data_IF_220011451208
#
_entry.id   IF_220011451208
#
_cell.length_a   1.000
_cell.length_b   1.000
_cell.length_c   1.000
_cell.angle_alpha   90.00
_cell.angle_beta   90.00
_cell.angle_gamma   90.00
#
_symmetry.space_group_name_H-M   'P 1'
#
loop_
_entity.id
_entity.type
_entity.pdbx_description
1 polymer ?
#
# COMPACT_ATOMS: atom_id res chain seq x y z
N UNK A 1 -31.04 17.32 -36.05
CA UNK A 1 -31.22 17.51 -34.47
C UNK A 1 -30.51 16.24 -33.77
N UNK A 2 -29.48 16.43 -32.94
CA UNK A 2 -28.68 15.43 -32.21
C UNK A 2 -29.53 14.83 -31.38
N UNK A 3 -29.59 13.41 -31.60
CA UNK A 3 -30.69 12.95 -31.26
C UNK A 3 -30.30 13.04 -29.17
N UNK A 4 -31.12 13.00 -28.22
CA UNK A 4 -30.45 13.53 -26.92
C UNK A 4 -30.17 12.30 -26.25
N UNK A 5 -30.53 10.84 -26.91
CA UNK A 5 -30.05 9.69 -26.26
C UNK A 5 -28.78 9.19 -26.81
N UNK A 6 -28.11 9.54 -28.14
CA UNK A 6 -26.77 9.82 -28.28
C UNK A 6 -25.86 10.32 -27.69
N UNK A 7 -26.65 11.59 -27.16
CA UNK A 7 -25.79 12.83 -26.57
C UNK A 7 -25.58 11.82 -24.99
N UNK A 8 -26.81 11.55 -24.31
CA UNK A 8 -26.83 11.27 -23.04
C UNK A 8 -25.74 9.70 -23.16
N UNK A 9 -26.07 8.69 -23.94
CA UNK A 9 -24.66 7.69 -24.15
C UNK A 9 -23.48 7.89 -24.38
N UNK A 10 -22.78 9.00 -25.14
CA UNK A 10 -21.88 9.44 -25.04
C UNK A 10 -21.19 10.68 -24.33
N UNK A 11 -22.35 11.04 -23.18
CA UNK A 11 -21.08 11.07 -22.14
C UNK A 11 -21.04 10.48 -20.79
N UNK A 12 -22.01 9.35 -20.67
CA UNK A 12 -21.66 7.87 -19.78
C UNK A 12 -20.34 7.31 -19.96
N UNK A 13 -20.30 7.54 -21.50
CA UNK A 13 -19.23 6.45 -22.21
C UNK A 13 -17.78 6.90 -22.08
N UNK A 14 -18.05 8.30 -22.16
CA UNK A 14 -16.51 9.15 -21.89
C UNK A 14 -16.19 8.86 -20.16
N UNK A 15 -17.45 9.44 -19.52
CA UNK A 15 -17.08 9.17 -18.26
C UNK A 15 -16.37 7.98 -17.77
N UNK A 16 -16.85 6.93 -18.13
CA UNK A 16 -16.53 5.74 -17.63
C UNK A 16 -15.27 5.44 -18.10
N UNK A 17 -14.92 5.22 -19.47
CA UNK A 17 -13.65 5.34 -20.29
C UNK A 17 -12.93 5.83 -19.47
N UNK A 18 -12.53 7.63 -18.88
CA UNK A 18 -11.81 8.11 -18.28
C UNK A 18 -11.88 7.73 -17.15
N UNK A 19 -12.63 7.34 -16.49
CA UNK A 19 -12.95 6.67 -14.82
C UNK A 19 -11.95 5.65 -14.39
N UNK A 20 -12.11 4.47 -16.03
CA UNK A 20 -11.42 3.21 -15.90
C UNK A 20 -9.98 3.63 -16.08
N UNK A 21 -9.97 4.08 -16.94
CA UNK A 21 -8.09 4.29 -17.64
C UNK A 21 -7.64 5.12 -16.35
N UNK A 22 -7.80 6.39 -15.92
CA UNK A 22 -7.09 6.96 -14.84
C UNK A 22 -7.30 5.86 -13.20
N UNK A 23 -8.07 5.13 -12.95
CA UNK A 23 -8.15 3.69 -12.00
C UNK A 23 -6.63 3.24 -12.60
N UNK A 24 -7.25 2.35 -13.47
CA UNK A 24 -5.94 1.53 -14.31
C UNK A 24 -4.81 2.11 -14.52
N UNK A 25 -4.59 3.26 -14.56
CA UNK A 25 -3.20 4.05 -14.55
C UNK A 25 -2.51 3.60 -13.13
N UNK A 26 -3.63 4.48 -12.33
CA UNK A 26 -2.84 4.28 -10.83
C UNK A 26 -2.61 2.69 -10.17
N UNK A 27 -2.93 1.59 -10.52
CA UNK A 27 -3.29 0.57 -9.78
C UNK A 27 -1.67 0.36 -10.51
N UNK A 28 -1.62 -0.02 -12.29
CA UNK A 28 -0.32 0.33 -12.75
C UNK A 28 0.99 1.09 -12.42
N UNK A 29 0.75 2.31 -11.90
CA UNK A 29 2.07 2.45 -11.34
C UNK A 29 2.52 2.00 -10.21
N UNK A 30 1.03 1.58 -9.24
CA UNK A 30 1.90 0.66 -8.10
C UNK A 30 2.03 -0.56 -8.58
N UNK A 31 2.64 -1.13 -9.60
CA UNK A 31 2.84 -2.67 -9.60
C UNK A 31 3.87 -3.08 -10.53
N UNK A 32 3.84 -1.95 -11.31
CA UNK A 32 5.30 -1.53 -12.75
C UNK A 32 6.22 -0.52 -12.20
N UNK A 33 5.88 0.13 -11.33
CA UNK A 33 7.04 1.10 -11.43
C UNK A 33 8.53 0.20 -11.03
N UNK A 34 9.92 0.82 -11.99
CA UNK A 34 10.97 0.27 -11.08
C UNK A 34 11.39 1.32 -10.27
N UNK A 35 12.46 0.13 -9.40
CA UNK A 35 13.27 0.40 -8.33
C UNK A 35 14.67 0.51 -8.86
N UNK A 36 15.30 1.35 -8.24
CA UNK A 36 16.74 1.15 -8.65
C UNK A 36 17.48 -0.20 -7.36
N UNK A 37 17.18 -1.11 -8.58
CA UNK A 37 18.03 -2.74 -7.24
C UNK A 37 16.53 -3.43 -7.28
N UNK A 38 17.12 -4.55 -6.28
CA UNK A 38 16.06 -5.82 -6.38
C UNK A 38 15.84 -5.93 -4.18
N UNK A 39 14.72 -6.47 -4.30
CA UNK A 39 14.92 -7.02 -2.50
C UNK A 39 15.02 -8.52 -2.69
N UNK A 40 15.36 -8.94 -1.70
CA UNK A 40 15.93 -10.13 -1.17
C UNK A 40 14.26 -11.12 -0.63
N UNK A 41 13.88 -12.17 -0.74
CA UNK A 41 12.97 -12.27 0.12
C UNK A 41 13.66 -13.82 0.84
N UNK A 42 13.85 -13.86 2.15
CA UNK A 42 14.26 -14.66 3.38
C UNK A 42 13.71 -14.98 4.39
N UNK A 43 13.90 -16.22 4.89
CA UNK A 43 13.65 -16.56 6.41
C UNK A 43 14.49 -15.65 7.14
N UNK A 44 13.21 -14.86 8.11
CA UNK A 44 13.63 -13.85 9.06
C UNK A 44 14.38 -14.64 9.93
N UNK A 45 15.46 -13.92 10.45
CA UNK A 45 16.37 -14.10 11.76
C UNK A 45 15.44 -14.19 12.84
N UNK A 46 16.15 -14.65 14.00
CA UNK A 46 15.28 -14.22 15.28
C UNK A 46 15.24 -13.14 15.69
N UNK A 47 16.13 -12.21 15.54
CA UNK A 47 15.30 -10.83 15.89
C UNK A 47 14.66 -10.22 14.92
N UNK A 48 14.60 -10.60 13.69
CA UNK A 48 13.31 -9.89 13.04
C UNK A 48 12.02 -11.04 12.98
N UNK A 49 12.34 -12.16 13.45
CA UNK A 49 10.76 -12.26 13.95
C UNK A 49 10.20 -12.21 15.71
N UNK A 50 10.88 -11.61 16.42
CA UNK A 50 10.82 -11.20 17.72
C UNK A 50 10.74 -12.51 18.62
N UNK A 51 11.63 -13.78 18.14
CA UNK A 51 11.78 -14.88 19.09
C UNK A 51 12.69 -14.54 20.26
N UNK A 52 12.07 -15.05 21.36
CA UNK A 52 12.94 -15.21 22.77
C UNK A 52 14.74 -15.56 21.85
N UNK A 53 15.94 -14.70 22.58
CA UNK A 53 17.16 -14.89 22.13
C UNK A 53 17.68 -14.05 21.23
N UNK A 54 17.00 -13.83 20.34
CA UNK A 54 17.73 -12.79 19.54
C UNK A 54 18.29 -11.74 19.82
N UNK A 55 19.94 -11.59 19.65
CA UNK A 55 20.63 -10.66 19.65
C UNK A 55 20.58 -9.50 18.80
N UNK A 56 20.35 -8.14 18.56
CA UNK A 56 20.50 -7.24 18.10
C UNK A 56 21.90 -7.46 17.75
N UNK A 57 22.51 -7.30 16.50
CA UNK A 57 23.73 -7.09 16.18
C UNK A 57 24.09 -5.15 16.34
N UNK A 58 25.98 -5.67 16.75
CA UNK A 58 25.94 -3.96 16.79
C UNK A 58 26.16 -2.81 15.79
N UNK A 59 25.66 -1.83 15.75
CA UNK A 59 25.02 -1.06 14.66
C UNK A 59 23.68 -1.45 14.01
N UNK A 60 22.91 -2.55 13.95
CA UNK A 60 21.82 -2.66 14.01
C UNK A 60 20.72 -1.77 15.31
N UNK A 61 19.71 -1.47 14.27
CA UNK A 61 18.28 -0.69 14.98
C UNK A 61 17.09 -1.31 14.62
N UNK A 62 16.11 -1.83 15.92
CA UNK A 62 14.97 -2.60 15.42
C UNK A 62 13.60 -1.67 15.71
N UNK A 63 12.70 -1.86 15.15
CA UNK A 63 11.78 -1.01 15.28
C UNK A 63 10.29 -1.99 14.86
N UNK A 64 9.20 -1.78 15.77
CA UNK A 64 8.34 -2.73 15.82
C UNK A 64 7.22 -2.19 15.40
N UNK A 65 5.93 -2.26 14.50
CA UNK A 65 5.08 -1.15 14.30
C UNK A 65 3.85 -2.21 13.62
N UNK A 66 2.78 -1.55 13.14
CA UNK A 66 1.65 -1.99 12.00
C UNK A 66 1.82 -1.51 10.84
N UNK A 67 1.94 -2.47 9.62
CA UNK A 67 2.49 -2.27 8.39
C UNK A 67 0.50 -1.98 8.11
N UNK A 68 0.86 -0.71 7.73
CA UNK A 68 -0.34 -0.42 6.19
C UNK A 68 -0.25 -1.29 4.96
N UNK A 69 -1.35 -2.29 4.46
CA UNK A 69 -1.56 -2.73 3.47
C UNK A 69 -1.66 -1.66 2.50
N UNK A 70 -0.20 -1.43 1.99
CA UNK A 70 0.13 -1.00 0.78
C UNK A 70 1.00 -1.78 -0.24
N UNK A 71 1.68 -0.93 -1.15
CA UNK A 71 2.63 -1.69 -2.57
C UNK A 71 3.34 -2.70 -1.48
N UNK A 72 4.23 -2.91 -0.53
CA UNK A 72 5.13 -3.84 0.22
C UNK A 72 4.20 -5.43 0.45
N UNK A 73 2.72 -5.03 0.50
CA UNK A 73 1.81 -6.23 0.86
C UNK A 73 2.34 -6.46 2.36
N UNK A 74 2.76 -6.37 2.96
CA UNK A 74 2.54 -5.97 4.30
C UNK A 74 1.62 -5.87 4.97
N UNK A 75 0.80 -6.62 6.10
CA UNK A 75 -0.78 -6.25 6.43
C UNK A 75 -0.16 -7.14 8.22
N UNK A 76 -0.13 -6.42 8.97
CA UNK A 76 -0.16 -6.73 10.41
C UNK A 76 1.01 -6.70 10.77
N UNK A 77 1.34 -7.13 12.24
CA UNK A 77 2.79 -6.92 13.05
C UNK A 77 3.92 -7.07 12.37
N UNK A 78 4.70 -5.80 11.67
CA UNK A 78 5.60 -6.13 10.96
C UNK A 78 7.20 -5.77 11.92
N UNK A 79 8.62 -5.52 11.74
CA UNK A 79 9.65 -5.35 12.60
C UNK A 79 10.25 -5.41 11.50
N UNK A 80 11.00 -3.84 11.68
CA UNK A 80 11.73 -3.75 10.52
C UNK A 80 13.61 -3.10 11.63
N UNK A 81 14.35 -3.91 10.46
CA UNK A 81 15.39 -4.30 11.36
C UNK A 81 16.25 -3.41 10.10
N UNK A 82 17.04 -2.34 10.67
CA UNK A 82 17.74 -1.32 9.78
C UNK A 82 19.24 -1.79 10.17
N UNK A 83 20.03 -2.35 9.43
CA UNK A 83 21.87 -2.41 9.62
C UNK A 83 22.77 -1.62 8.51
N UNK A 84 23.44 -1.66 8.88
CA UNK A 84 24.50 -0.19 7.94
C UNK A 84 24.15 -0.15 6.41
N UNK A 85 24.11 -1.08 5.98
CA UNK A 85 23.73 -1.21 4.96
C UNK A 85 22.61 -1.68 4.09
N UNK A 86 22.08 -2.36 4.53
CA UNK A 86 20.62 -2.71 4.20
C UNK A 86 19.81 -3.07 5.34
N UNK A 87 18.05 -2.57 4.78
CA UNK A 87 16.96 -3.07 5.77
C UNK A 87 16.55 -4.28 5.71
N UNK A 88 15.87 -4.83 6.67
CA UNK A 88 15.15 -5.81 6.25
C UNK A 88 13.62 -5.42 7.24
N UNK A 89 12.70 -6.16 6.37
CA UNK A 89 11.20 -5.84 6.78
C UNK A 89 10.53 -7.25 6.65
N UNK A 90 10.43 -8.05 8.00
CA UNK A 90 9.90 -8.82 8.68
C UNK A 90 7.82 -8.86 8.93
N UNK A 91 7.33 -9.71 8.62
CA UNK A 91 6.05 -9.51 8.92
C UNK A 91 5.26 -10.39 8.15
N UNK A 92 3.50 -10.73 8.26
CA UNK A 92 2.92 -11.18 7.52
C UNK A 92 2.91 -10.15 5.96
N UNK A 93 2.86 -10.96 5.04
CA UNK A 93 3.10 -10.64 3.41
C UNK A 93 1.66 -11.54 2.72
N UNK A 94 0.58 -10.87 2.22
CA UNK A 94 0.32 -10.99 1.38
C UNK A 94 1.07 -11.63 -0.17
N UNK A 95 0.61 -12.83 -0.89
CA UNK A 95 0.83 -13.30 -2.15
C UNK A 95 0.76 -12.00 -2.89
N UNK A 96 1.70 -11.76 -4.30
CA UNK A 96 1.64 -11.02 -5.18
C UNK A 96 0.27 -10.79 -5.93
N UNK A 97 0.22 -12.06 -6.47
CA UNK A 97 -1.01 -12.21 -7.61
C UNK A 97 -2.46 -12.01 -6.75
N UNK A 98 -2.53 -12.46 -5.49
CA UNK A 98 -3.68 -12.08 -4.79
C UNK A 98 -4.07 -11.23 -4.51
N UNK A 99 -2.95 -10.16 -3.87
CA UNK A 99 -3.12 -8.73 -3.45
C UNK A 99 -3.37 -7.90 -4.99
N UNK A 100 -2.47 -8.21 -6.17
CA UNK A 100 -2.98 -7.62 -7.64
C UNK A 100 -4.54 -7.56 -7.88
N UNK A 101 -4.87 -8.59 -7.59
CA UNK A 101 -6.27 -9.24 -8.23
C UNK A 101 -7.53 -8.48 -7.63
N UNK A 102 -6.85 -8.72 -6.18
CA UNK A 102 -7.85 -7.22 -5.18
C UNK A 102 -7.83 -6.18 -5.55
N UNK A 103 -6.85 -5.71 -5.55
CA UNK A 103 -6.55 -4.00 -5.54
C UNK A 103 -7.04 -3.64 -7.49
N UNK A 104 -7.21 -4.77 -8.79
CA UNK A 104 -7.88 -4.27 -9.39
C UNK A 104 -9.50 -4.76 -8.99
N UNK A 105 -10.33 -5.49 -8.54
CA UNK A 105 -11.38 -5.76 -8.17
C UNK A 105 -11.64 -4.72 -7.43
N UNK A 106 -11.39 -4.09 -6.79
CA UNK A 106 -11.76 -2.82 -5.67
C UNK A 106 -11.61 -1.94 -6.58
N UNK A 107 -10.57 -1.71 -6.91
CA UNK A 107 -10.43 -0.22 -7.75
C UNK A 107 -11.47 -0.20 -8.55
N UNK A 108 -11.44 -1.33 -9.99
CA UNK A 108 -12.60 -1.00 -10.41
C UNK A 108 -13.84 -0.60 -10.24
N UNK A 109 -14.39 -1.65 -9.37
CA UNK A 109 -15.82 -1.15 -8.56
C UNK A 109 -15.94 -0.11 -7.59
N UNK A 110 -15.08 1.00 -7.55
CA UNK A 110 -14.81 2.00 -7.14
C UNK A 110 -14.85 3.48 -8.48
N UNK A 111 -14.33 2.59 -9.75
CA UNK A 111 -13.91 3.51 -10.28
C UNK A 111 -15.37 3.51 -11.61
N UNK A 112 -16.12 2.47 -11.27
CA UNK A 112 -17.67 2.51 -12.23
C UNK A 112 -18.31 2.98 -11.42
N UNK A 113 -18.52 3.82 -10.16
CA UNK A 113 -19.43 4.57 -9.28
C UNK A 113 -19.61 5.81 -9.85
N UNK A 114 -18.68 6.43 -10.04
CA UNK A 114 -19.20 7.52 -11.54
C UNK A 114 -19.71 7.69 -12.26
N UNK A 115 -19.48 6.69 -13.25
CA UNK A 115 -20.09 6.85 -14.39
C UNK A 115 -21.58 6.15 -14.36
N UNK A 116 -21.60 5.70 -13.30
CA UNK A 116 -23.18 5.03 -12.68
C UNK A 116 -23.80 6.18 -11.79
N UNK A 117 -23.29 7.32 -11.07
CA UNK A 117 -23.95 8.80 -10.82
C UNK A 117 -24.70 9.46 -12.10
N UNK A 118 -23.31 9.34 -12.77
CA UNK A 118 -23.54 10.26 -14.52
C UNK A 118 -24.65 9.69 -14.82
N UNK A 119 -24.53 8.64 -15.22
CA UNK A 119 -25.40 7.88 -15.83
C UNK A 119 -27.11 8.15 -14.79
N UNK A 120 -27.36 8.43 -13.78
CA UNK A 120 -28.45 8.43 -12.77
C UNK A 120 -28.63 10.09 -12.88
N UNK A 121 -27.81 10.83 -13.08
CA UNK A 121 -28.50 12.49 -13.79
C UNK A 121 -28.98 12.39 -15.18
N UNK A 122 -28.02 11.96 -15.88
CA UNK A 122 -28.01 12.20 -17.34
C UNK A 122 -29.47 11.57 -17.73
N UNK A 123 -28.93 10.17 -17.57
CA UNK A 123 -30.79 9.57 -18.23
C UNK A 123 -31.95 9.22 -17.17
N UNK A 124 -31.99 10.31 -16.20
CA UNK A 124 -33.30 10.33 -15.07
C UNK A 124 -33.33 9.03 -14.47
N UNK A 125 -32.96 8.25 -15.07
CA UNK A 125 -33.07 7.07 -14.28
C UNK A 125 -32.44 6.40 -12.69
N UNK A 126 -33.41 6.08 -11.95
CA UNK A 126 -32.71 6.15 -10.32
C UNK A 126 -31.95 4.30 -10.06
N UNK A 127 -32.55 4.01 -11.22
CA UNK A 127 -31.59 2.34 -11.11
C UNK A 127 -30.13 2.69 -11.28
N UNK A 128 -29.50 3.62 -12.22
CA UNK A 128 -28.14 4.09 -11.58
C UNK A 128 -27.38 4.38 -10.41
N UNK A 129 -28.51 5.33 -9.66
CA UNK A 129 -28.17 5.52 -8.42
C UNK A 129 -28.41 4.42 -7.67
N UNK A 130 -29.05 3.65 -8.12
CA UNK A 130 -28.70 1.91 -6.58
C UNK A 130 -27.76 1.40 -7.35
N UNK A 131 -27.27 0.73 -8.62
CA UNK A 131 -26.60 0.38 -9.05
C UNK A 131 -24.83 1.53 -8.48
N UNK A 132 -24.67 2.65 -8.50
CA UNK A 132 -23.61 3.35 -7.90
C UNK A 132 -23.76 2.93 -6.48
N UNK A 133 -24.70 3.07 -5.62
CA UNK A 133 -24.59 2.76 -3.90
C UNK A 133 -24.17 1.11 -4.29
N UNK A 134 -24.79 0.52 -4.75
CA UNK A 134 -24.19 -0.80 -4.91
C UNK A 134 -22.80 -1.27 -5.07
N UNK A 135 -22.18 -0.93 -6.28
CA UNK A 135 -21.05 -0.70 -6.44
C UNK A 135 -19.89 -0.46 -5.39
N UNK A 136 -20.28 1.36 -4.50
CA UNK A 136 -19.68 1.40 -3.48
C UNK A 136 -19.69 0.49 -2.75
N UNK A 137 -20.81 0.06 -2.09
CA UNK A 137 -21.10 -1.17 -1.27
C UNK A 137 -20.23 -2.29 -1.51
N UNK A 138 -19.98 -2.53 -2.36
CA UNK A 138 -19.32 -3.90 -2.51
C UNK A 138 -17.81 -3.30 -2.84
N UNK A 139 -17.32 -2.59 -3.49
CA UNK A 139 -16.14 -2.12 -3.52
C UNK A 139 -15.52 -1.99 -1.88
N UNK A 140 -16.95 -1.24 -0.95
CA UNK A 140 -16.34 -0.96 0.25
C UNK A 140 -15.79 -2.39 1.17
N UNK A 141 -16.68 -3.08 0.85
CA UNK A 141 -16.84 -4.20 1.53
C UNK A 141 -15.64 -5.46 1.15
N UNK A 142 -15.06 -5.60 0.02
CA UNK A 142 -13.97 -6.01 -0.85
C UNK A 142 -13.01 -5.34 0.18
N UNK A 143 -12.81 -4.07 0.21
CA UNK A 143 -11.93 -3.05 0.86
C UNK A 143 -11.40 -3.76 2.27
N UNK A 144 -12.88 -3.53 3.31
CA UNK A 144 -13.00 -4.33 4.60
C UNK A 144 -12.78 -5.98 4.92
N UNK A 145 -12.78 -6.54 4.18
CA UNK A 145 -12.86 -7.76 4.36
C UNK A 145 -11.42 -7.91 3.72
N UNK A 146 -10.27 -7.36 3.23
CA UNK A 146 -9.64 -7.54 3.40
C UNK A 146 -8.71 -7.39 4.61
N UNK A 147 -9.23 -6.08 5.05
CA UNK A 147 -8.62 -5.44 6.25
C UNK A 147 -8.45 -6.42 7.73
N UNK A 148 -9.56 -7.43 7.76
CA UNK A 148 -9.63 -8.70 8.40
C UNK A 148 -9.16 -9.42 7.82
N UNK A 149 -8.36 -10.05 7.10
CA UNK A 149 -8.45 -11.55 6.62
C UNK A 149 -6.63 -11.47 6.21
N UNK A 150 -5.99 -10.32 6.26
CA UNK A 150 -4.68 -10.21 5.57
C UNK A 150 -4.00 -10.71 6.42
N UNK A 151 -4.14 -10.07 7.41
CA UNK A 151 -3.06 -10.30 8.73
C UNK A 151 -3.07 -11.69 8.99
N UNK A 152 -4.02 -12.25 9.42
CA UNK A 152 -4.50 -13.66 9.84
C UNK A 152 -3.78 -15.14 8.55
N UNK A 153 -4.40 -14.35 7.19
CA UNK A 153 -3.50 -14.99 5.61
C UNK A 153 -2.08 -14.72 5.64
N UNK A 154 -1.63 -13.59 6.03
CA UNK A 154 -0.09 -13.28 6.00
C UNK A 154 0.73 -14.73 7.24
N UNK A 155 0.17 -14.76 8.55
CA UNK A 155 1.03 -15.69 9.73
C UNK A 155 0.65 -16.86 9.23
N UNK A 156 0.02 -17.49 8.40
CA UNK A 156 -0.31 -18.76 8.31
C UNK A 156 0.69 -19.56 7.70
N UNK A 157 1.57 -18.65 6.57
CA UNK A 157 2.45 -18.64 5.49
C UNK A 157 3.80 -18.47 6.48
N UNK A 158 3.91 -18.54 7.90
CA UNK A 158 4.74 -18.27 8.58
C UNK A 158 5.77 -19.78 9.07
N UNK A 159 7.02 -20.25 8.65
CA UNK A 159 7.80 -21.38 8.32
C UNK A 159 8.44 -21.39 10.39
N UNK A 160 7.27 -22.04 11.53
CA UNK A 160 8.06 -22.40 12.78
C UNK A 160 8.41 -20.80 13.16
N UNK A 161 7.30 -20.32 12.93
CA UNK A 161 7.44 -19.00 14.06
C UNK A 161 8.44 -18.01 13.24
N UNK A 162 8.88 -18.33 12.45
CA UNK A 162 9.84 -16.99 11.08
C UNK A 162 8.84 -17.01 10.20
N UNK A 163 8.76 -15.28 10.03
CA UNK A 163 8.08 -14.67 8.71
C UNK A 163 9.02 -14.84 7.88
N UNK A 164 8.98 -14.30 6.59
CA UNK A 164 9.51 -14.10 5.43
C UNK A 164 9.82 -12.98 6.00
N UNK A 165 11.21 -12.26 5.70
CA UNK A 165 11.76 -10.92 5.61
C UNK A 165 12.01 -10.56 4.07
N UNK A 166 11.45 -9.28 3.74
CA UNK A 166 12.02 -8.76 2.62
C UNK A 166 13.29 -7.57 3.16
N UNK A 167 14.46 -8.01 2.17
CA UNK A 167 15.46 -7.41 2.66
C UNK A 167 16.12 -6.83 1.06
N UNK A 168 16.67 -5.42 1.82
CA UNK A 168 16.78 -4.51 0.50
C UNK A 168 18.09 -3.72 0.55
N UNK A 169 19.00 -3.01 -0.09
CA UNK A 169 19.86 -2.39 0.35
C UNK A 169 19.42 -0.94 0.79
N UNK A 170 19.87 -0.63 1.89
CA UNK A 170 19.50 0.72 2.40
C UNK A 170 19.61 1.95 1.54
N UNK A 171 20.48 2.37 0.28
CA UNK A 171 20.59 3.08 -0.11
C UNK A 171 19.62 3.11 -1.49
N UNK A 172 18.87 2.23 -1.56
CA UNK A 172 17.83 2.16 -2.43
C UNK A 172 16.18 2.70 -1.86
N UNK A 173 16.18 3.34 -0.38
CA UNK A 173 15.43 3.79 0.18
C UNK A 173 15.12 5.50 -0.86
N UNK A 174 14.18 5.97 -0.28
CA UNK A 174 13.60 7.12 -1.64
C UNK A 174 12.34 7.48 -0.39
N UNK A 175 12.44 9.23 -0.41
CA UNK A 175 10.66 9.87 0.08
C UNK A 175 10.37 8.89 1.39
N UNK A 176 11.45 8.99 2.37
CA UNK A 176 10.73 9.02 3.95
C UNK A 176 9.67 10.02 4.32
N UNK A 177 8.11 9.73 4.55
CA UNK A 177 7.97 10.61 5.14
C UNK A 177 7.01 10.01 6.55
N UNK A 178 6.71 11.20 7.18
CA UNK A 178 6.23 10.50 8.87
C UNK A 178 4.49 11.46 8.41
N UNK A 179 3.50 10.13 8.78
CA UNK A 179 2.50 10.51 8.59
C UNK A 179 1.71 11.00 7.14
N UNK A 180 1.45 12.04 6.81
CA UNK A 180 1.04 11.90 5.46
C UNK A 180 1.83 11.08 3.96
N UNK A 181 1.10 10.49 3.08
CA UNK A 181 2.23 9.73 2.27
C UNK A 181 2.38 8.88 2.03
N UNK A 182 1.56 8.02 3.51
CA UNK A 182 1.48 6.24 3.45
C UNK A 182 0.88 6.05 2.17
N UNK A 183 -0.04 6.31 1.71
CA UNK A 183 -1.01 6.19 0.51
C UNK A 183 -0.28 6.32 -1.39
N UNK A 184 1.08 7.09 -1.28
CA UNK A 184 1.73 7.28 -2.18
C UNK A 184 2.26 6.36 -3.32
N UNK A 185 2.72 6.79 -4.37
CA UNK A 185 2.45 5.46 -5.57
C UNK A 185 1.23 4.82 -6.48
N UNK A 186 0.01 5.39 -6.17
CA UNK A 186 -1.50 5.18 -7.09
C UNK A 186 -2.40 4.96 -5.84
N UNK A 187 -2.01 4.33 -4.42
CA UNK A 187 -3.03 4.08 -3.71
C UNK A 187 -3.73 5.26 -3.15
N UNK A 188 -3.00 6.63 -3.30
CA UNK A 188 -4.49 7.66 -3.14
C UNK A 188 -5.50 7.78 -4.16
N UNK A 189 -5.50 7.07 -5.50
CA UNK A 189 -6.39 7.29 -6.18
C UNK A 189 -7.61 5.79 -5.44
N UNK A 190 -7.09 4.37 -5.35
CA UNK A 190 -7.54 3.45 -5.07
C UNK A 190 -7.85 3.01 -3.69
N UNK A 191 -7.54 3.78 -2.53
CA UNK A 191 -8.35 4.04 -1.02
C UNK A 191 -8.12 5.75 -1.18
N UNK A 192 -8.46 6.71 -1.96
CA UNK A 192 -9.39 7.81 -1.83
C UNK A 192 -10.54 8.15 -0.65
N UNK A 193 -11.39 6.87 -0.74
CA UNK A 193 -12.94 7.03 0.33
C UNK A 193 -11.95 7.00 1.83
N UNK A 194 -10.65 6.47 1.53
CA UNK A 194 -10.10 6.03 3.28
C UNK A 194 -9.15 7.20 3.63
N UNK A 195 -8.56 7.95 2.64
CA UNK A 195 -7.51 8.51 2.85
C UNK A 195 -7.40 9.59 3.81
N UNK A 196 -8.07 10.52 3.73
CA UNK A 196 -8.63 11.68 4.99
C UNK A 196 -8.43 11.16 6.22
N UNK A 197 -9.67 9.72 6.31
CA UNK A 197 -9.45 9.26 7.61
C UNK A 197 -7.95 8.74 8.56
N UNK A 198 -7.83 7.93 7.62
CA UNK A 198 -5.78 7.75 7.89
C UNK A 198 -4.99 8.32 8.20
N UNK A 199 -4.82 9.52 7.09
CA UNK A 199 -4.15 10.68 7.26
C UNK A 199 -4.28 11.45 8.76
N UNK A 200 -5.22 11.01 9.25
CA UNK A 200 -5.70 12.15 10.93
C UNK A 200 -5.27 10.79 11.73
N UNK A 201 -5.17 9.65 11.36
CA UNK A 201 -4.85 8.75 12.45
C UNK A 201 -3.36 8.33 12.50
N UNK A 202 -2.78 8.54 11.32
CA UNK A 202 -1.21 8.77 11.15
C UNK A 202 -0.40 9.81 11.63
N UNK A 203 -0.81 10.55 11.93
CA UNK A 203 -0.73 11.80 12.30
C UNK A 203 0.96 11.65 13.33
N UNK A 204 2.13 11.73 12.70
CA UNK A 204 3.35 11.57 13.87
C UNK A 204 3.60 10.51 13.94
N UNK A 205 3.11 9.73 13.58
CA UNK A 205 3.20 8.13 14.40
C UNK A 205 3.38 7.02 13.16
N UNK A 206 2.89 7.36 11.70
CA UNK A 206 3.31 6.49 10.94
C UNK A 206 4.74 6.91 10.27
N UNK A 207 5.60 6.02 9.70
CA UNK A 207 6.76 6.42 8.48
C UNK A 207 6.32 5.37 7.37
N UNK A 208 6.93 5.86 6.54
CA UNK A 208 6.06 5.53 4.95
C UNK A 208 7.60 5.90 4.11
N UNK A 209 7.53 5.02 3.22
CA UNK A 209 9.21 5.07 2.72
C UNK A 209 8.57 4.35 1.18
N UNK A 210 9.47 4.86 -0.06
CA UNK A 210 9.89 3.62 -1.02
C UNK A 210 10.94 2.62 -1.29
N UNK A 211 10.87 1.59 -1.77
CA UNK A 211 12.26 0.87 -1.58
C UNK A 211 11.63 -0.36 -2.85
N UNK A 212 12.91 -1.25 -2.75
CA UNK A 212 12.60 -2.30 -3.89
C UNK A 212 11.94 -3.39 -3.42
N UNK A 213 10.93 -4.05 -4.23
CA UNK A 213 10.29 -5.48 -3.77
C UNK A 213 11.45 -6.48 -4.37
N UNK A 214 10.83 -8.05 -4.20
CA UNK A 214 11.87 -9.01 -4.71
C UNK A 214 11.66 -9.01 -6.09
N UNK A 215 11.34 -8.44 -7.16
CA UNK A 215 10.73 -8.22 -8.59
C UNK A 215 11.77 -7.03 -8.73
N UNK A 216 12.45 -6.22 -8.35
CA UNK A 216 12.61 -4.62 -8.74
C UNK A 216 11.64 -3.72 -8.82
N UNK A 217 10.91 -3.85 -8.20
CA UNK A 217 9.67 -3.02 -8.62
C UNK A 217 9.59 -1.98 -7.23
N UNK A 218 9.43 -0.81 -7.73
CA UNK A 218 9.29 0.55 -6.31
C UNK A 218 7.94 0.24 -5.97
N UNK A 219 7.70 -0.14 -4.82
CA UNK A 219 6.90 -0.17 -3.57
C UNK A 219 6.87 0.52 -2.56
N UNK A 220 5.84 0.96 -1.60
CA UNK A 220 5.25 1.47 -0.81
C UNK A 220 5.59 0.99 0.37
N UNK A 221 6.31 1.28 1.54
CA UNK A 221 6.30 0.69 2.77
C UNK A 221 5.02 1.77 3.47
N UNK A 222 4.50 1.66 4.42
CA UNK A 222 3.61 2.09 5.83
C UNK A 222 3.43 1.71 6.61
N UNK A 223 3.91 1.55 7.54
CA UNK A 223 4.08 1.28 9.03
C UNK A 223 4.01 2.06 10.03
N UNK A 224 2.93 1.83 10.69
CA UNK A 224 2.52 2.63 11.76
C UNK A 224 3.36 2.16 13.51
N UNK A 225 3.82 3.18 13.80
CA UNK A 225 4.79 2.76 15.41
C UNK A 225 4.25 3.18 16.02
N UNK A 226 4.61 2.79 17.85
CA UNK A 226 3.50 2.84 18.84
C UNK A 226 3.66 4.47 19.12
N UNK A 227 4.87 5.62 19.32
CA UNK A 227 5.15 6.82 19.16
C UNK A 227 5.52 7.48 18.32
N UNK A 228 5.71 9.00 18.77
CA UNK A 228 6.09 9.95 17.67
C UNK A 228 7.59 10.06 17.89
N UNK A 229 7.97 9.53 19.01
CA UNK A 229 9.98 9.18 19.21
C UNK A 229 9.86 7.92 17.96
N UNK A 230 9.83 6.97 18.44
CA UNK A 230 9.65 5.61 17.18
C UNK A 230 10.17 6.34 15.63
N UNK A 231 9.21 6.72 15.79
CA UNK A 231 8.43 7.25 14.31
C UNK A 231 9.44 7.79 13.79
N UNK A 232 9.99 9.22 14.31
CA UNK A 232 11.23 10.26 14.35
C UNK A 232 12.25 9.11 13.99
N UNK A 233 12.83 8.74 14.92
CA UNK A 233 13.89 7.82 15.37
C UNK A 233 14.28 6.83 13.84
N UNK A 234 12.92 5.86 13.84
CA UNK A 234 13.14 5.20 12.06
C UNK A 234 13.60 6.15 11.31
N UNK A 235 12.50 7.21 11.07
CA UNK A 235 12.56 7.81 9.92
C UNK A 235 14.28 8.82 9.52
N UNK A 236 14.80 8.87 10.66
CA UNK A 236 16.31 9.39 10.56
C UNK A 236 17.44 8.59 10.06
N UNK A 237 17.24 7.40 10.56
CA UNK A 237 17.73 5.89 10.46
C UNK A 237 17.70 5.56 9.53
N UNK A 238 16.69 5.99 8.82
CA UNK A 238 16.25 5.56 6.94
C UNK A 238 16.79 6.68 5.95
N UNK A 239 17.05 8.07 6.62
CA UNK A 239 17.49 8.63 5.95
C UNK A 239 18.89 9.36 5.83
N UNK A 240 19.60 8.87 6.89
CA UNK A 240 21.09 9.04 7.44
C UNK A 240 21.97 8.38 6.68
N UNK A 241 22.05 7.95 5.54
CA UNK A 241 22.51 7.22 4.46
C UNK A 241 23.04 8.09 3.27
N UNK A 242 21.90 9.39 3.62
CA UNK A 242 22.22 10.47 2.21
C UNK A 242 23.34 11.67 2.08
N UNK A 243 24.05 11.57 3.87
CA UNK A 243 24.74 12.89 4.09
C UNK A 243 26.33 12.57 3.75
N UNK A 244 26.57 11.26 4.08
CA UNK A 244 28.08 10.99 3.73
C UNK A 244 28.64 10.31 2.24
N UNK A 245 28.01 10.89 1.38
CA UNK A 245 28.18 10.79 -0.20
C UNK A 245 28.64 12.60 -0.95
N UNK A 246 28.74 13.36 -0.14
CA UNK A 246 29.25 14.78 -0.28
C UNK A 246 30.74 15.08 0.82
N UNK A 247 31.24 14.43 0.92
CA UNK A 247 32.33 14.73 1.80
C UNK A 247 33.61 13.62 0.76
#
# INVERSE_FOLDING_TARGET
MFDMQVWQLAVVAIVAIVSLAWMSRAILRLTLSPASGQGTVRKATAIESALVGGVVPEGAQVFDGWAYRVGARFAGRVRIAVYSDRVAVAGPRVPRGLYQVWVWVQGLLLALVIPALVAAVVLLDWRWLVAAIGLFIASYGISFAGAGLWPGLGEILYEQGHPKALEFPRASISEVDIGKGWAKGGFEVVLFPYKAGIDRMSEGVAVSFFAPDEHGKQVRFAIDLYTKEYARELAEVLESEGADRAA
#
